data_IF_520138612115
#
_entry.id   IF_520138612115
#
_cell.length_a   1.000
_cell.length_b   1.000
_cell.length_c   1.000
_cell.angle_alpha   90.00
_cell.angle_beta   90.00
_cell.angle_gamma   90.00
#
_symmetry.space_group_name_H-M   'P 1'
#
loop_
_entity.id
_entity.type
_entity.pdbx_description
1 polymer ?
#
# COMPACT_ATOMS: atom_id res chain seq x y z
N UNK A 1 -15.86 36.47 13.59
CA UNK A 1 -14.75 36.24 13.11
C UNK A 1 -14.48 34.90 12.23
N UNK A 2 -14.09 35.23 11.21
CA UNK A 2 -14.25 34.09 10.13
C UNK A 2 -12.73 34.21 9.44
N UNK A 3 -12.27 33.35 9.51
CA UNK A 3 -10.63 33.24 9.21
C UNK A 3 -9.82 31.53 9.65
N UNK A 4 -10.65 30.66 10.38
CA UNK A 4 -10.03 29.65 11.09
C UNK A 4 -10.16 28.67 10.01
N UNK A 5 -10.48 28.56 8.67
CA UNK A 5 -10.97 27.49 7.50
C UNK A 5 -9.76 27.36 6.64
N UNK A 6 -8.48 28.23 6.52
CA UNK A 6 -7.28 27.19 5.70
C UNK A 6 -6.64 26.97 6.86
N UNK A 7 -6.63 27.20 8.17
CA UNK A 7 -5.53 27.14 9.22
C UNK A 7 -6.07 25.50 9.61
N UNK A 8 -7.33 25.04 9.61
CA UNK A 8 -8.38 23.73 9.76
C UNK A 8 -7.96 22.98 8.78
N UNK A 9 -8.20 23.33 7.52
CA UNK A 9 -7.88 22.70 6.34
C UNK A 9 -6.51 22.26 5.88
N UNK A 10 -5.49 22.78 6.71
CA UNK A 10 -4.04 22.68 6.47
C UNK A 10 -3.78 21.53 7.93
N UNK A 11 -4.27 22.06 8.83
CA UNK A 11 -3.70 21.32 9.81
C UNK A 11 -4.41 19.67 9.43
N UNK A 12 -5.80 19.35 8.88
CA UNK A 12 -6.11 18.26 8.62
C UNK A 12 -5.70 17.49 7.22
N UNK A 13 -4.99 18.42 6.83
CA UNK A 13 -3.92 17.92 5.10
C UNK A 13 -2.96 17.32 5.93
N UNK A 14 -2.23 17.75 7.04
CA UNK A 14 -0.73 17.49 7.61
C UNK A 14 -1.06 16.47 8.99
N UNK A 15 -2.02 16.05 9.10
CA UNK A 15 -2.54 15.11 10.09
C UNK A 15 -1.52 13.67 9.48
N UNK A 16 -1.19 12.67 10.16
CA UNK A 16 -0.31 11.68 9.86
C UNK A 16 -1.04 10.89 8.49
N UNK A 17 -2.37 10.34 9.03
CA UNK A 17 -3.10 9.47 8.26
C UNK A 17 -3.36 10.33 7.12
N UNK A 18 -3.86 11.70 7.15
CA UNK A 18 -3.72 12.70 5.59
C UNK A 18 -2.47 11.99 4.72
N UNK A 19 -1.41 12.36 5.67
CA UNK A 19 0.30 12.17 4.59
C UNK A 19 0.10 10.80 4.31
N UNK A 20 0.36 9.99 4.59
CA UNK A 20 -0.23 8.30 4.38
C UNK A 20 -0.64 7.90 3.62
N UNK A 21 -2.19 8.49 3.50
CA UNK A 21 -2.83 8.29 2.49
C UNK A 21 -2.55 9.25 1.46
N UNK A 22 -2.33 10.30 1.50
CA UNK A 22 -1.11 10.99 -0.19
C UNK A 22 -0.25 10.44 -0.36
N UNK A 23 0.76 10.11 0.65
CA UNK A 23 2.04 9.33 -0.02
C UNK A 23 1.83 8.15 -0.77
N UNK A 24 1.11 7.28 0.08
CA UNK A 24 0.58 5.78 -0.51
C UNK A 24 -0.44 6.36 -1.91
N UNK A 25 -1.13 7.26 -2.40
CA UNK A 25 -1.62 7.41 -3.63
C UNK A 25 -0.72 8.19 -4.45
N UNK A 26 0.65 8.69 -3.93
CA UNK A 26 1.25 9.37 -4.76
C UNK A 26 2.41 8.33 -5.72
N UNK A 27 2.13 7.26 -4.67
CA UNK A 27 3.45 6.16 -5.13
C UNK A 27 2.60 4.71 -5.93
N UNK A 28 1.33 4.53 -5.48
CA UNK A 28 0.41 3.54 -6.64
C UNK A 28 0.23 3.97 -7.89
N UNK A 29 -0.18 5.15 -7.82
CA UNK A 29 -0.07 5.90 -9.42
C UNK A 29 0.75 5.63 -10.50
N UNK A 30 1.98 5.70 -9.98
CA UNK A 30 3.18 5.84 -10.90
C UNK A 30 3.32 4.08 -10.89
N UNK A 31 3.73 3.85 -9.92
CA UNK A 31 4.07 2.00 -9.70
C UNK A 31 2.91 1.13 -10.37
N UNK A 32 1.58 1.29 -10.57
CA UNK A 32 0.54 0.91 -11.36
C UNK A 32 0.38 0.99 -12.67
N UNK A 33 1.13 2.43 -13.14
CA UNK A 33 1.17 2.46 -14.70
C UNK A 33 2.63 1.86 -15.14
N UNK A 34 3.49 1.98 -14.26
CA UNK A 34 5.10 1.29 -14.37
C UNK A 34 4.61 -0.30 -14.97
N UNK A 35 3.74 -1.11 -14.05
CA UNK A 35 2.98 -2.09 -14.03
C UNK A 35 2.70 -2.70 -15.46
N UNK A 36 1.62 -1.74 -15.27
CA UNK A 36 0.29 -2.11 -16.54
C UNK A 36 1.53 -1.96 -17.88
N UNK A 37 2.04 -0.99 -17.86
CA UNK A 37 3.16 -0.68 -19.34
C UNK A 37 3.44 -1.57 -19.28
N UNK A 38 4.02 -2.24 -18.34
CA UNK A 38 5.50 -3.41 -18.80
C UNK A 38 4.61 -5.02 -19.11
N UNK A 39 3.01 -5.37 -18.23
CA UNK A 39 2.57 -6.12 -17.93
C UNK A 39 1.79 -6.38 -19.30
N UNK A 40 1.21 -5.39 -19.42
CA UNK A 40 -0.29 -5.40 -20.20
C UNK A 40 -1.40 -5.48 -20.01
N UNK A 41 -1.59 -5.51 -18.11
CA UNK A 41 -2.87 -6.07 -17.74
C UNK A 41 -3.28 -4.95 -16.84
N UNK A 42 -5.07 -4.44 -17.56
CA UNK A 42 -5.28 -3.19 -16.73
C UNK A 42 -5.42 -3.96 -15.15
N UNK A 43 -5.72 -5.28 -14.99
CA UNK A 43 -6.33 -5.69 -13.52
C UNK A 43 -5.74 -5.48 -13.11
N UNK A 44 -4.54 -6.01 -13.28
CA UNK A 44 -3.12 -5.60 -12.29
C UNK A 44 -2.35 -4.05 -11.78
N UNK A 45 -2.55 -3.33 -12.96
CA UNK A 45 -2.57 -1.96 -12.76
C UNK A 45 -3.50 -2.13 -10.97
N UNK A 46 -4.75 -2.01 -11.46
CA UNK A 46 -6.01 -1.54 -10.71
C UNK A 46 -5.52 -2.39 -9.17
N UNK A 47 -4.85 -3.55 -9.16
CA UNK A 47 -5.21 -4.45 -8.02
C UNK A 47 -3.67 -3.99 -7.50
N UNK A 48 -2.95 -3.78 -7.97
CA UNK A 48 -1.66 -2.88 -7.40
C UNK A 48 -1.73 -1.28 -6.76
N UNK A 49 -2.50 -0.79 -7.32
CA UNK A 49 -3.45 0.33 -6.89
C UNK A 49 -3.94 0.41 -5.82
N UNK A 50 -4.93 -0.58 -5.92
CA UNK A 50 -5.69 -0.87 -4.24
C UNK A 50 -4.80 -1.42 -2.95
N UNK A 51 -3.77 -2.10 -3.61
CA UNK A 51 -2.79 -3.07 -2.58
C UNK A 51 -1.99 -1.54 -1.86
N UNK A 52 -1.90 -1.10 -2.59
CA UNK A 52 -0.90 0.11 -2.30
C UNK A 52 -1.97 1.62 -1.98
N UNK A 53 -2.41 1.78 -2.45
CA UNK A 53 -3.20 3.26 -2.22
C UNK A 53 -4.28 3.15 -1.25
N UNK A 54 -4.74 1.50 -1.02
CA UNK A 54 -5.62 1.67 0.29
C UNK A 54 -4.84 0.89 1.26
N UNK A 55 -4.80 -0.12 1.17
CA UNK A 55 -3.95 -1.65 1.66
C UNK A 55 -2.80 -0.99 2.76
N UNK A 56 -2.02 0.03 2.39
CA UNK A 56 -0.79 0.41 3.08
C UNK A 56 -1.21 1.62 4.07
N UNK A 57 -2.01 2.41 3.96
CA UNK A 57 -2.36 3.28 4.49
C UNK A 57 -3.68 2.48 5.86
N UNK A 58 -4.52 1.53 5.05
CA UNK A 58 -5.06 1.09 6.28
C UNK A 58 -4.31 0.19 6.96
N UNK A 59 -3.20 -0.30 6.83
CA UNK A 59 -2.09 -0.85 7.54
C UNK A 59 -1.66 -0.24 8.46
N UNK A 60 -0.99 1.10 7.97
CA UNK A 60 -0.56 2.14 8.68
C UNK A 60 -1.96 2.46 10.15
N UNK A 61 -2.91 2.72 9.91
CA UNK A 61 -3.56 3.18 10.79
C UNK A 61 -4.26 2.30 11.99
N UNK A 62 -4.72 1.03 11.47
CA UNK A 62 -4.99 -0.20 12.07
C UNK A 62 -3.87 -1.08 13.27
N UNK A 63 -2.54 -1.10 12.55
CA UNK A 63 -1.81 -1.48 13.17
C UNK A 63 -0.49 -1.22 13.64
N UNK A 64 -0.40 0.35 13.26
CA UNK A 64 1.00 0.65 13.62
C UNK A 64 0.55 1.71 14.37
N UNK A 65 1.37 2.07 16.00
CA UNK A 65 1.07 3.22 16.41
C UNK A 65 1.57 4.44 15.72
N UNK A 66 1.25 5.48 16.35
CA UNK A 66 1.44 6.71 15.29
C UNK A 66 2.57 7.49 16.11
N UNK A 67 3.84 7.74 15.05
CA UNK A 67 5.01 8.01 15.39
C UNK A 67 4.96 10.13 15.75
N UNK A 68 5.62 10.26 16.76
CA UNK A 68 5.69 11.71 17.18
C UNK A 68 5.74 12.34 15.76
N UNK A 69 6.23 12.16 14.53
CA UNK A 69 7.32 13.04 13.31
C UNK A 69 6.60 12.59 12.29
N UNK A 70 5.85 13.42 11.68
CA UNK A 70 4.81 12.99 10.08
C UNK A 70 5.72 12.64 8.86
N UNK A 71 6.92 12.84 9.36
CA UNK A 71 8.00 12.05 8.06
C UNK A 71 8.23 10.80 8.16
N UNK A 72 8.14 10.51 9.73
CA UNK A 72 8.68 8.90 9.81
C UNK A 72 7.56 8.54 9.24
N UNK A 73 5.99 8.69 9.81
CA UNK A 73 5.13 8.22 8.47
C UNK A 73 5.14 8.01 7.09
N UNK A 74 5.60 9.36 6.72
CA UNK A 74 5.74 8.99 5.20
C UNK A 74 6.91 8.11 5.16
N UNK A 75 8.14 7.95 5.21
CA UNK A 75 9.04 6.83 5.16
C UNK A 75 8.50 5.66 5.13
N UNK A 76 8.06 5.17 6.45
CA UNK A 76 7.25 4.05 6.84
C UNK A 76 6.24 3.44 5.44
N UNK A 77 5.54 4.40 5.24
CA UNK A 77 4.62 4.21 3.93
C UNK A 77 5.39 4.00 2.79
N UNK A 78 6.44 4.90 2.38
CA UNK A 78 7.27 4.57 1.04
C UNK A 78 8.26 2.93 1.27
N UNK A 79 8.97 2.97 2.48
CA UNK A 79 9.25 1.38 2.42
C UNK A 79 8.33 0.36 2.54
N UNK A 80 7.05 0.17 3.21
CA UNK A 80 6.03 -0.96 3.32
C UNK A 80 5.38 -1.04 2.01
N UNK A 81 5.12 0.10 1.23
CA UNK A 81 4.92 0.03 0.10
C UNK A 81 5.58 -0.40 -1.01
N UNK A 82 7.23 -0.25 -1.26
CA UNK A 82 7.80 -0.58 -1.77
C UNK A 82 7.61 -1.78 -2.00
N UNK A 83 8.28 -2.64 -0.64
CA UNK A 83 8.22 -3.91 -0.37
C UNK A 83 6.79 -4.51 -0.39
N UNK A 84 5.33 -4.46 -0.59
CA UNK A 84 4.07 -4.97 -0.89
C UNK A 84 4.25 -4.43 -2.49
N UNK A 85 4.53 -3.81 -3.38
CA UNK A 85 5.11 -3.67 -4.43
C UNK A 85 6.13 -4.66 -5.26
N UNK A 86 7.32 -5.20 -4.51
CA UNK A 86 7.81 -5.58 -4.96
C UNK A 86 7.39 -7.13 -4.82
N UNK A 87 6.70 -7.83 -3.31
CA UNK A 87 6.30 -8.70 -3.19
C UNK A 87 4.73 -9.15 -4.53
N UNK A 88 3.71 -8.19 -4.75
CA UNK A 88 3.15 -7.96 -5.69
C UNK A 88 3.76 -8.55 -7.08
N UNK A 89 4.90 -8.18 -7.61
CA UNK A 89 5.83 -8.04 -8.61
C UNK A 89 5.69 -9.55 -8.63
N UNK A 90 7.21 -10.19 -7.65
CA UNK A 90 7.57 -11.62 -7.79
C UNK A 90 6.32 -12.29 -7.55
N UNK A 91 5.05 -12.55 -6.43
CA UNK A 91 4.08 -13.33 -6.92
C UNK A 91 3.88 -13.39 -8.34
N UNK A 92 3.53 -12.42 -9.12
CA UNK A 92 3.29 -12.11 -10.64
C UNK A 92 3.85 -13.14 -11.17
N UNK A 93 5.31 -12.47 -11.33
CA UNK A 93 6.08 -13.42 -12.14
C UNK A 93 6.59 -14.87 -12.04
N UNK A 94 6.60 -15.20 -10.57
CA UNK A 94 6.51 -16.74 -10.23
C UNK A 94 4.98 -17.51 -10.68
N UNK A 95 3.89 -16.46 -10.83
CA UNK A 95 2.93 -17.03 -11.26
C UNK A 95 2.57 -17.47 -12.90
N UNK A 96 3.20 -16.36 -13.67
CA UNK A 96 3.74 -16.40 -14.90
C UNK A 96 4.72 -17.02 -15.36
N UNK A 97 5.87 -16.55 -15.16
CA UNK A 97 6.67 -17.31 -15.45
C UNK A 97 7.23 -19.12 -15.75
N UNK A 98 6.76 -19.48 -13.97
CA UNK A 98 7.29 -20.44 -13.35
C UNK A 98 6.40 -21.60 -13.61
N UNK A 99 4.64 -21.11 -13.52
CA UNK A 99 3.73 -21.58 -13.51
C UNK A 99 2.68 -21.61 -14.75
N UNK A 100 3.04 -20.61 -15.85
CA UNK A 100 2.46 -20.96 -16.75
C UNK A 100 0.98 -20.12 -16.55
N UNK A 101 0.45 -19.43 -15.73
CA UNK A 101 -0.94 -18.85 -15.29
C UNK A 101 -1.26 -18.29 -16.25
N UNK A 102 -2.46 -17.90 -16.88
CA UNK A 102 -2.45 -16.84 -17.26
C UNK A 102 -2.39 -15.32 -16.36
N UNK A 103 -1.89 -14.32 -17.13
CA UNK A 103 -1.45 -13.13 -16.87
C UNK A 103 -2.93 -12.32 -15.68
N UNK A 104 -4.02 -12.54 -15.92
CA UNK A 104 -5.32 -12.36 -14.77
C UNK A 104 -5.34 -13.43 -14.00
N UNK A 105 -5.21 -14.39 -13.98
CA UNK A 105 -4.92 -15.48 -13.02
C UNK A 105 -3.89 -15.31 -12.16
N UNK A 106 -2.73 -15.31 -12.83
CA UNK A 106 -1.47 -14.80 -11.82
C UNK A 106 -1.36 -13.28 -11.20
N UNK A 107 -2.15 -12.43 -11.44
CA UNK A 107 -2.33 -11.06 -10.94
C UNK A 107 -3.23 -11.67 -9.76
N UNK A 108 -4.52 -12.06 -9.87
CA UNK A 108 -5.59 -12.54 -8.66
C UNK A 108 -4.79 -12.88 -7.71
N UNK A 109 -3.80 -14.05 -7.98
CA UNK A 109 -2.81 -14.68 -6.90
C UNK A 109 -1.91 -14.37 -6.62
N UNK A 110 -1.20 -13.28 -6.82
CA UNK A 110 -0.29 -12.18 -6.61
C UNK A 110 -1.00 -11.32 -5.63
N UNK A 111 -1.67 -10.66 -5.88
CA UNK A 111 -2.87 -9.60 -5.15
C UNK A 111 -3.18 -10.16 -3.65
N UNK A 112 -3.77 -11.89 -3.80
CA UNK A 112 -4.13 -12.43 -2.49
C UNK A 112 -3.20 -12.90 -1.64
N UNK A 113 -2.18 -13.37 -2.14
CA UNK A 113 -0.65 -13.94 -1.55
C UNK A 113 -0.29 -12.24 -0.40
N UNK A 114 -0.03 -11.53 -1.83
CA UNK A 114 0.60 -10.16 -0.82
C UNK A 114 -0.19 -9.72 0.31
N UNK A 115 -1.85 -9.54 -0.14
CA UNK A 115 -2.53 -8.75 0.82
C UNK A 115 -2.63 -9.75 2.22
N UNK A 116 -2.84 -11.19 2.36
CA UNK A 116 -3.01 -12.46 3.20
C UNK A 116 -2.03 -12.23 3.85
N UNK A 117 -0.59 -12.64 3.27
CA UNK A 117 0.36 -12.31 3.81
C UNK A 117 0.86 -11.02 4.71
N UNK A 118 0.87 -10.49 3.72
CA UNK A 118 1.18 -8.41 5.14
C UNK A 118 -0.38 -8.40 6.23
N UNK A 119 -1.39 -9.27 5.79
CA UNK A 119 -2.27 -8.67 7.22
C UNK A 119 -1.94 -10.00 8.21
N UNK A 120 -1.77 -11.14 7.82
CA UNK A 120 -1.36 -12.13 8.68
C UNK A 120 0.05 -12.09 9.70
N UNK A 121 1.18 -11.33 8.80
CA UNK A 121 2.45 -10.60 9.60
C UNK A 121 1.88 -9.27 10.58
N UNK A 122 0.55 -8.78 10.20
CA UNK A 122 0.62 -7.51 10.77
C UNK A 122 -0.09 -8.26 12.19
N UNK A 123 -1.71 -9.19 11.92
CA UNK A 123 -1.86 -9.59 12.87
C UNK A 123 -1.56 -10.65 14.05
N UNK A 124 -0.16 -11.19 13.59
CA UNK A 124 0.80 -11.72 14.51
C UNK A 124 1.45 -11.04 15.29
N UNK A 125 1.84 -10.03 14.42
CA UNK A 125 2.91 -9.02 15.33
C UNK A 125 2.19 -8.00 16.65
N UNK A 126 0.52 -7.57 16.29
CA UNK A 126 -0.42 -6.99 17.28
C UNK A 126 -0.58 -7.75 18.67
N UNK A 127 -0.52 -9.20 18.19
CA UNK A 127 -1.02 -10.16 18.87
C UNK A 127 0.33 -10.13 19.70
N UNK A 128 1.44 -10.81 19.25
CA UNK A 128 3.16 -10.35 20.21
C UNK A 128 3.61 -8.91 21.30
N UNK A 129 2.66 -7.92 20.45
CA UNK A 129 2.87 -6.76 21.06
C UNK A 129 1.73 -6.21 22.42
N UNK A 130 1.05 -7.55 22.55
CA UNK A 130 -0.27 -7.01 23.73
C UNK A 130 0.20 -8.41 25.24
N UNK A 131 0.87 -9.65 24.52
CA UNK A 131 1.41 -10.36 25.41
C UNK A 131 2.89 -10.24 26.45
#
# INVERSE_FOLDING_TARGET
>A
MPSTRPAAVYRWLTAQRQLTIFTAIALALPTAYAFQSRVGTDTGGFLLLLLLGVGVPTAYDEYWPPYDRAWQAILWTVLVGAVAAAEFTAFYLIGTDVLGLAPRSSTAGAFLLTGLQNLAFLTVRRRAAQS
#
